data_IF_218060876013
#
_entry.id   IF_218060876013
#
_cell.length_a   1.000
_cell.length_b   1.000
_cell.length_c   1.000
_cell.angle_alpha   90.00
_cell.angle_beta   90.00
_cell.angle_gamma   90.00
#
_symmetry.space_group_name_H-M   'P 1'
#
loop_
_entity.id
_entity.type
_entity.pdbx_description
1 polymer ?
#
# COMPACT_ATOMS: atom_id res chain seq x y z
N UNK A 1 -77.80 22.00 2.52
CA UNK A 1 -76.86 22.45 3.60
C UNK A 1 -75.86 21.28 4.20
N UNK A 2 -75.09 21.58 3.69
CA UNK A 2 -73.83 20.96 5.45
C UNK A 2 -73.26 19.53 4.84
N UNK A 3 -72.19 18.83 4.90
CA UNK A 3 -70.71 19.40 5.61
C UNK A 3 -69.80 18.61 4.51
N UNK A 4 -68.30 19.47 4.59
CA UNK A 4 -67.17 19.02 4.18
C UNK A 4 -66.19 17.90 4.97
N UNK A 5 -65.53 17.12 4.04
CA UNK A 5 -64.14 16.81 4.19
C UNK A 5 -63.85 15.49 5.32
N UNK A 6 -63.21 14.80 5.78
CA UNK A 6 -61.78 14.68 4.77
C UNK A 6 -61.01 13.09 5.18
N UNK A 7 -60.24 12.36 4.73
CA UNK A 7 -59.42 11.56 4.75
C UNK A 7 -58.35 10.70 3.96
N UNK A 8 -57.58 11.48 4.60
CA UNK A 8 -55.82 10.91 4.06
C UNK A 8 -55.71 10.19 3.78
N UNK A 9 -55.11 9.97 2.09
CA UNK A 9 -53.69 9.05 1.43
C UNK A 9 -52.16 9.07 1.89
N UNK A 10 -52.36 8.03 2.81
CA UNK A 10 -50.93 7.54 3.71
C UNK A 10 -49.83 7.81 2.36
N UNK A 11 -49.00 9.01 1.85
CA UNK A 11 -47.99 8.90 1.16
C UNK A 11 -46.67 8.17 2.14
N UNK A 12 -46.65 6.77 1.44
CA UNK A 12 -45.26 6.28 2.14
C UNK A 12 -43.76 7.17 1.40
N UNK A 13 -42.92 7.67 2.32
CA UNK A 13 -41.77 7.99 2.27
C UNK A 13 -41.05 6.90 2.18
N UNK A 14 -40.54 6.63 0.96
CA UNK A 14 -39.32 5.47 0.92
C UNK A 14 -37.99 6.28 1.58
N UNK A 15 -37.82 6.35 2.40
CA UNK A 15 -36.50 6.65 3.07
C UNK A 15 -35.13 5.33 2.24
N UNK A 16 -34.78 6.07 0.96
CA UNK A 16 -33.78 5.64 0.66
C UNK A 16 -32.48 5.98 1.46
N UNK A 17 -32.13 4.97 2.33
CA UNK A 17 -30.65 4.94 2.97
C UNK A 17 -29.71 5.00 1.80
N UNK A 18 -29.01 6.00 1.06
CA UNK A 18 -28.01 5.96 0.60
C UNK A 18 -26.68 5.94 1.52
N UNK A 19 -26.55 4.58 1.49
CA UNK A 19 -25.04 4.10 1.76
C UNK A 19 -23.87 5.03 1.21
N UNK A 20 -23.36 5.60 2.19
CA UNK A 20 -22.34 6.02 1.85
C UNK A 20 -20.89 5.13 2.34
N UNK A 21 -20.73 4.55 0.59
CA UNK A 21 -19.79 3.90 0.79
C UNK A 21 -18.53 4.76 0.54
N UNK A 22 -17.92 4.76 2.31
CA UNK A 22 -16.43 5.55 2.22
C UNK A 22 -15.58 5.71 1.07
N UNK A 23 -15.48 5.95 0.02
CA UNK A 23 -14.15 6.36 -0.84
C UNK A 23 -13.32 5.76 -0.10
N UNK A 24 -12.49 4.29 0.06
CA UNK A 24 -11.23 3.76 0.36
C UNK A 24 -10.07 4.95 -0.67
N UNK A 25 -9.70 5.91 -0.33
CA UNK A 25 -7.95 6.68 -0.87
C UNK A 25 -7.74 5.38 -1.79
N UNK A 26 -7.78 5.39 -3.48
CA UNK A 26 -7.34 4.00 -4.33
C UNK A 26 -5.66 4.45 -3.64
N UNK A 27 -5.46 2.96 -3.95
CA UNK A 27 -3.38 3.11 -3.70
C UNK A 27 -3.15 3.76 -5.30
N UNK A 28 -1.93 4.35 -4.72
CA UNK A 28 -1.44 5.27 -6.25
C UNK A 28 0.00 4.01 -6.24
N UNK A 29 -0.77 3.45 -6.99
CA UNK A 29 0.85 2.56 -7.62
C UNK A 29 1.97 2.79 -8.75
N UNK A 30 1.32 3.81 -9.62
CA UNK A 30 2.19 4.70 -10.33
C UNK A 30 2.23 6.34 -9.61
N UNK A 31 3.19 6.31 -9.13
CA UNK A 31 3.88 7.50 -8.38
C UNK A 31 3.88 8.90 -8.76
N UNK A 32 2.77 9.99 -8.73
CA UNK A 32 2.35 11.02 -9.90
C UNK A 32 3.54 12.30 -10.10
N UNK A 33 4.35 12.15 -9.66
CA UNK A 33 5.76 12.74 -9.91
C UNK A 33 6.54 11.91 -11.03
N UNK A 34 6.21 10.80 -11.19
CA UNK A 34 7.33 10.01 -13.09
C UNK A 34 6.37 10.32 -13.67
N UNK A 35 6.99 10.61 -15.40
CA UNK A 35 6.96 10.83 -16.52
C UNK A 35 6.49 9.09 -17.24
N UNK A 36 5.89 8.93 -18.11
CA UNK A 36 5.91 8.20 -18.76
C UNK A 36 6.93 7.51 -19.28
N UNK A 37 7.43 6.41 -19.33
CA UNK A 37 8.69 5.26 -19.40
C UNK A 37 10.04 5.31 -17.69
N UNK A 38 9.63 6.16 -16.94
CA UNK A 38 10.22 6.96 -16.39
C UNK A 38 10.16 5.21 -15.16
N UNK A 39 11.37 4.33 -14.37
CA UNK A 39 11.73 3.68 -13.84
C UNK A 39 11.32 3.78 -12.31
N UNK A 40 10.82 2.55 -11.50
CA UNK A 40 10.64 2.56 -10.03
C UNK A 40 10.56 1.33 -9.96
N UNK A 41 10.43 1.20 -8.23
CA UNK A 41 10.06 -0.04 -7.42
C UNK A 41 9.37 0.41 -6.58
N UNK A 42 7.90 -0.24 -6.00
CA UNK A 42 6.95 -0.45 -5.11
C UNK A 42 7.64 -1.37 -3.75
N UNK A 43 7.24 -1.30 -2.89
CA UNK A 43 7.70 -1.41 -1.69
C UNK A 43 6.32 -1.31 -0.41
N UNK A 44 6.47 -2.22 0.12
CA UNK A 44 5.02 -2.76 1.31
C UNK A 44 5.81 -3.61 2.32
N UNK A 45 4.72 -3.79 3.34
CA UNK A 45 4.63 -4.55 4.34
C UNK A 45 3.74 -6.00 4.41
N UNK A 46 4.21 -6.65 4.94
CA UNK A 46 2.78 -8.02 4.23
C UNK A 46 1.73 -8.24 5.59
N UNK A 47 0.95 -8.32 5.24
CA UNK A 47 -0.52 -8.61 5.71
C UNK A 47 -0.32 -9.89 6.89
N UNK A 48 0.25 -10.88 5.86
CA UNK A 48 0.64 -11.92 6.86
C UNK A 48 1.65 -11.94 7.76
N UNK A 49 1.42 -12.81 8.63
CA UNK A 49 2.90 -13.15 10.06
C UNK A 49 3.84 -14.28 9.08
N UNK A 50 4.80 -14.67 9.63
CA UNK A 50 5.60 -15.81 9.52
C UNK A 50 6.90 -15.84 10.64
N UNK A 51 7.20 -17.07 10.81
CA UNK A 51 8.31 -17.36 11.90
C UNK A 51 9.38 -16.82 10.54
N UNK A 52 10.80 -17.11 11.13
CA UNK A 52 12.21 -16.84 10.72
C UNK A 52 13.25 -17.72 10.24
N UNK A 53 12.23 -18.73 10.72
CA UNK A 53 13.08 -20.37 10.58
C UNK A 53 13.73 -20.76 9.41
N UNK A 54 13.33 -20.48 8.44
CA UNK A 54 14.02 -20.92 7.23
C UNK A 54 15.48 -20.04 6.71
N UNK A 55 16.46 -20.82 6.35
CA UNK A 55 17.54 -20.62 6.15
C UNK A 55 17.73 -20.20 4.50
N UNK A 56 16.70 -20.48 3.77
CA UNK A 56 16.35 -20.28 2.28
C UNK A 56 15.76 -18.98 2.29
N UNK A 57 16.51 -18.15 1.47
CA UNK A 57 16.10 -16.52 1.49
C UNK A 57 15.16 -16.74 -0.03
N UNK A 58 14.49 -17.84 -0.80
CA UNK A 58 13.23 -17.98 -1.45
C UNK A 58 12.02 -18.54 -0.88
N UNK A 59 12.28 -18.66 0.22
CA UNK A 59 11.24 -18.99 1.61
C UNK A 59 10.37 -17.90 1.41
N UNK A 60 11.29 -17.02 2.02
CA UNK A 60 11.19 -15.29 2.37
C UNK A 60 10.27 -15.25 1.14
N UNK A 61 10.99 -14.44 -0.04
CA UNK A 61 10.25 -14.30 -1.47
C UNK A 61 9.06 -14.74 -1.90
N UNK A 62 8.77 -16.24 -1.41
CA UNK A 62 7.77 -16.95 -2.23
C UNK A 62 6.43 -16.62 -0.92
N UNK A 63 6.95 -15.99 0.15
CA UNK A 63 6.00 -15.97 0.98
C UNK A 63 5.10 -14.46 0.89
N UNK A 64 6.48 -13.47 0.65
CA UNK A 64 6.16 -11.92 0.07
C UNK A 64 5.14 -12.06 -1.48
N UNK A 65 5.93 -12.64 -2.14
CA UNK A 65 4.90 -12.99 -3.51
C UNK A 65 3.65 -13.10 -3.51
N UNK A 66 3.18 -14.18 -2.17
CA UNK A 66 1.87 -14.83 -2.12
C UNK A 66 0.87 -13.49 -1.34
N UNK A 67 1.49 -12.70 -0.34
CA UNK A 67 0.76 -11.23 -0.31
C UNK A 67 0.11 -10.56 -1.38
N UNK A 68 0.65 -10.70 -2.41
CA UNK A 68 0.18 -9.61 -3.20
C UNK A 68 -0.43 -10.23 -4.69
N UNK A 69 0.26 -11.84 -5.06
CA UNK A 69 -0.41 -12.80 -5.63
C UNK A 69 -1.45 -13.88 -4.98
N UNK A 70 -2.31 -13.57 -4.56
CA UNK A 70 -2.80 -14.52 -3.04
C UNK A 70 -3.36 -15.94 -4.63
N UNK A 71 -3.32 -17.22 -3.84
CA UNK A 71 -4.01 -18.23 -4.53
C UNK A 71 -5.20 -18.67 -4.09
N UNK A 72 -5.77 -18.48 -4.91
CA UNK A 72 -7.35 -18.69 -4.89
C UNK A 72 -7.94 -18.01 -3.95
N UNK A 73 -7.50 -16.77 -3.80
CA UNK A 73 -8.61 -15.66 -2.72
C UNK A 73 -9.45 -14.55 -3.58
N UNK A 74 -9.94 -13.72 -2.91
CA UNK A 74 -9.98 -11.97 -3.57
C UNK A 74 -8.98 -11.74 -3.87
N UNK A 75 -8.49 -10.97 -5.44
CA UNK A 75 -7.47 -10.13 -5.45
C UNK A 75 -6.93 -9.41 -4.13
N UNK A 76 -5.94 -8.79 -3.77
CA UNK A 76 -5.73 -7.31 -3.06
C UNK A 76 -5.56 -6.45 -3.36
N UNK A 77 -5.78 -5.45 -2.53
CA UNK A 77 -5.93 -4.00 -3.55
C UNK A 77 -4.85 -3.64 -4.10
N UNK A 78 -3.94 -4.05 -3.86
CA UNK A 78 -2.49 -3.57 -4.64
C UNK A 78 -2.56 -4.50 -6.08
N UNK A 79 -3.29 -5.57 -5.92
CA UNK A 79 -3.42 -6.37 -7.12
C UNK A 79 -4.47 -5.55 -7.92
N UNK A 80 -5.71 -5.21 -7.25
CA UNK A 80 -6.58 -4.77 -8.37
C UNK A 80 -5.70 -2.93 -9.00
N UNK A 81 -5.32 -2.28 -7.84
CA UNK A 81 -4.72 -1.51 -8.40
C UNK A 81 -3.87 -1.48 -9.05
N UNK A 82 -2.82 -2.03 -9.49
CA UNK A 82 -1.79 -2.40 -10.55
C UNK A 82 -2.47 -2.94 -11.63
N UNK A 83 -3.57 -3.88 -12.13
CA UNK A 83 -4.09 -3.74 -13.11
C UNK A 83 -4.88 -2.99 -13.31
N UNK A 84 -5.85 -1.57 -12.18
CA UNK A 84 -6.27 -0.82 -13.02
C UNK A 84 -5.15 0.54 -13.60
N UNK A 85 -3.82 0.32 -13.08
CA UNK A 85 -2.55 0.98 -13.45
C UNK A 85 -1.85 0.90 -15.12
N UNK A 86 -2.89 -0.66 -15.38
CA UNK A 86 -2.42 -1.15 -16.76
C UNK A 86 -0.91 -1.80 -16.55
N UNK A 87 -0.47 -2.34 -15.41
CA UNK A 87 0.87 -3.24 -15.00
C UNK A 87 -0.30 -4.76 -14.70
N UNK A 88 0.69 -5.58 -15.21
CA UNK A 88 0.32 -7.01 -15.46
C UNK A 88 1.10 -7.29 -13.87
N UNK A 89 0.27 -7.72 -12.91
CA UNK A 89 0.80 -8.15 -11.46
C UNK A 89 1.46 -9.31 -11.54
N UNK A 90 1.58 -10.02 -12.94
CA UNK A 90 1.91 -11.69 -12.68
C UNK A 90 3.38 -11.40 -13.30
N UNK A 91 3.52 -10.54 -13.78
CA UNK A 91 5.15 -10.12 -14.33
C UNK A 91 5.91 -9.47 -13.34
N UNK A 92 5.28 -9.14 -12.57
CA UNK A 92 6.13 -8.41 -11.09
C UNK A 92 6.66 -9.90 -10.31
N UNK A 93 8.17 -9.78 -9.52
CA UNK A 93 8.88 -10.45 -9.36
C UNK A 93 8.78 -9.92 -8.21
N UNK A 94 7.86 -10.51 -6.68
CA UNK A 94 8.29 -10.00 -5.35
C UNK A 94 9.16 -10.59 -4.64
N UNK A 95 10.26 -9.75 -3.69
CA UNK A 95 11.49 -9.94 -2.68
C UNK A 95 11.11 -9.48 -1.73
N UNK A 96 11.63 -10.51 -0.66
CA UNK A 96 11.93 -9.58 0.48
C UNK A 96 12.24 -8.85 1.11
N UNK A 97 12.37 -7.87 1.68
CA UNK A 97 13.86 -7.20 2.50
C UNK A 97 13.92 -8.08 3.49
N UNK A 98 14.74 -9.03 3.12
CA UNK A 98 15.73 -9.37 4.76
C UNK A 98 16.85 -10.31 3.90
N UNK A 99 17.52 -11.33 4.66
CA UNK A 99 19.25 -11.62 4.72
C UNK A 99 18.54 -12.84 5.48
N UNK A 100 19.58 -13.93 4.83
CA UNK A 100 19.73 -15.02 5.37
C UNK A 100 21.27 -15.00 5.46
N UNK A 101 21.86 -16.49 5.78
CA UNK A 101 23.60 -16.44 5.91
C UNK A 101 23.99 -16.26 4.80
N UNK A 102 23.44 -16.76 3.60
CA UNK A 102 23.87 -16.60 2.04
C UNK A 102 24.06 -15.86 0.95
N UNK A 103 22.50 -15.32 1.83
CA UNK A 103 22.11 -13.96 0.48
C UNK A 103 21.94 -12.98 1.69
N UNK A 104 22.45 -11.17 1.01
CA UNK A 104 22.41 -9.88 1.54
C UNK A 104 21.48 -9.47 1.24
N UNK A 105 20.16 -8.37 1.70
CA UNK A 105 19.67 -8.09 1.26
C UNK A 105 19.24 -7.31 0.28
N UNK A 106 20.29 -6.26 -0.05
CA UNK A 106 20.35 -5.28 -0.81
C UNK A 106 20.95 -6.28 -2.54
N UNK A 107 21.47 -7.62 -2.57
CA UNK A 107 21.47 -8.49 -3.34
C UNK A 107 20.42 -9.12 -3.44
N UNK A 108 19.57 -9.98 -2.88
CA UNK A 108 17.95 -10.49 -2.81
C UNK A 108 17.29 -9.39 -3.81
N UNK A 109 16.82 -8.25 -3.66
CA UNK A 109 16.34 -7.22 -3.73
C UNK A 109 17.08 -6.53 -4.98
N UNK A 110 18.08 -7.16 -5.86
CA UNK A 110 18.91 -5.89 -6.98
C UNK A 110 19.09 -4.72 -6.39
N UNK A 111 18.76 -4.21 -5.35
CA UNK A 111 19.23 -2.73 -4.89
C UNK A 111 20.81 -2.49 -4.42
N UNK A 112 22.05 -3.60 -4.47
CA UNK A 112 23.26 -3.37 -4.34
C UNK A 112 23.87 -2.09 -4.98
N UNK A 113 23.60 -0.85 -4.15
CA UNK A 113 24.64 0.55 -4.30
C UNK A 113 26.03 0.21 -5.02
N UNK A 114 26.32 -0.39 -4.51
CA UNK A 114 27.77 -0.99 -5.17
C UNK A 114 28.12 -1.78 -6.57
N UNK A 115 26.57 -1.36 -7.03
CA UNK A 115 25.99 -2.50 -8.46
C UNK A 115 25.62 -1.55 -9.61
N UNK A 116 24.91 -0.80 -8.81
CA UNK A 116 23.68 0.16 -9.33
C UNK A 116 23.31 1.16 -8.58
N UNK A 117 23.37 2.88 -9.11
CA UNK A 117 22.46 3.71 -8.61
C UNK A 117 21.21 3.22 -8.20
N UNK A 118 20.27 2.46 -9.09
CA UNK A 118 19.05 2.15 -9.19
C UNK A 118 18.05 2.68 -9.45
N UNK A 119 16.53 2.69 -9.09
CA UNK A 119 15.43 3.57 -9.19
C UNK A 119 15.05 4.50 -8.44
N UNK A 120 14.09 4.90 -8.17
CA UNK A 120 13.26 5.45 -7.07
C UNK A 120 12.57 4.28 -6.82
N UNK A 121 12.45 4.90 -5.28
CA UNK A 121 11.58 3.19 -4.73
C UNK A 121 10.52 4.09 -3.60
N UNK A 122 9.02 3.55 -3.96
CA UNK A 122 7.77 4.59 -3.31
C UNK A 122 7.28 3.39 -2.33
N UNK A 123 6.05 3.75 -1.92
CA UNK A 123 5.28 3.19 -0.83
C UNK A 123 4.25 2.83 -2.20
N UNK A 124 3.50 1.79 -1.76
CA UNK A 124 1.91 1.40 -2.66
C UNK A 124 0.80 2.89 -2.34
N UNK A 125 0.78 3.89 -1.63
CA UNK A 125 0.32 5.06 -1.60
C UNK A 125 0.85 6.19 -2.20
N UNK A 126 2.07 5.55 -2.85
CA UNK A 126 2.61 7.10 -3.75
C UNK A 126 3.90 7.86 -3.35
N UNK A 127 3.86 7.51 -2.12
CA UNK A 127 4.58 8.27 -1.21
C UNK A 127 6.62 7.61 -1.64
N UNK A 128 7.35 8.96 -2.24
CA UNK A 128 8.72 8.32 -1.70
C UNK A 128 9.71 7.72 -0.53
N UNK A 129 10.15 6.38 -0.69
CA UNK A 129 10.94 5.79 0.35
C UNK A 129 11.83 6.20 0.45
N UNK A 130 12.74 5.99 -0.57
CA UNK A 130 13.94 6.31 -0.95
C UNK A 130 14.37 6.90 -3.02
N UNK A 131 15.13 7.77 -2.82
CA UNK A 131 15.28 8.18 -3.93
C UNK A 131 16.17 7.25 -5.23
N UNK A 132 17.03 6.11 -4.56
CA UNK A 132 17.56 5.41 -5.11
C UNK A 132 18.23 4.37 -4.26
N UNK A 133 19.15 3.05 -4.84
CA UNK A 133 19.53 2.22 -3.96
C UNK A 133 20.73 2.86 -2.71
N UNK A 134 21.09 3.52 -2.57
CA UNK A 134 22.17 4.53 -1.92
C UNK A 134 21.28 5.34 -0.80
N UNK A 135 20.57 5.49 -1.06
CA UNK A 135 19.20 6.21 -0.12
C UNK A 135 18.70 4.97 0.68
N UNK A 136 18.37 3.78 0.11
CA UNK A 136 17.70 3.11 1.14
C UNK A 136 18.21 2.63 1.74
N UNK A 137 19.89 2.10 1.79
CA UNK A 137 20.45 1.67 2.65
C UNK A 137 21.27 2.66 3.83
N UNK A 138 21.05 3.86 3.56
CA UNK A 138 22.28 4.88 4.26
C UNK A 138 22.19 4.81 5.52
N UNK A 139 20.62 3.90 6.25
CA UNK A 139 20.19 4.74 7.75
C UNK A 139 19.27 5.47 7.97
N UNK A 140 18.60 5.61 6.91
CA UNK A 140 17.26 6.24 7.05
C UNK A 140 16.32 6.08 5.86
N UNK A 141 15.19 6.82 5.54
CA UNK A 141 13.95 6.61 4.47
C UNK A 141 13.55 7.57 4.46
N UNK A 142 12.60 7.98 3.79
CA UNK A 142 11.52 9.48 3.81
C UNK A 142 10.52 9.06 4.23
N UNK A 143 9.82 7.89 3.55
CA UNK A 143 8.73 7.41 4.26
C UNK A 143 8.65 5.77 4.69
N UNK A 144 7.66 5.77 5.94
CA UNK A 144 8.30 4.76 6.84
C UNK A 144 7.25 3.37 5.75
N UNK A 145 8.00 2.12 6.00
CA UNK A 145 7.59 1.04 4.81
C UNK A 145 6.16 0.79 5.80
N UNK A 146 4.90 1.34 5.95
CA UNK A 146 4.01 0.57 7.09
C UNK A 146 2.38 0.31 6.14
N UNK A 147 2.44 0.11 4.94
CA UNK A 147 1.61 -0.19 4.31
C UNK A 147 1.22 -1.54 4.08
N UNK A 148 0.11 -2.35 4.00
CA UNK A 148 -0.10 -3.55 3.42
C UNK A 148 -0.99 -3.63 2.32
N UNK A 149 -0.49 -4.69 1.29
CA UNK A 149 -1.33 -4.65 0.08
C UNK A 149 -2.61 -4.26 0.23
N UNK A 150 -3.32 -4.44 0.98
CA UNK A 150 -4.67 -3.81 1.34
C UNK A 150 -4.86 -2.48 1.85
N UNK A 151 -3.92 -2.09 2.35
CA UNK A 151 -3.80 -0.43 2.45
C UNK A 151 -3.94 -0.04 3.93
N UNK A 152 -3.58 -1.22 4.65
CA UNK A 152 -3.72 -0.44 6.22
C UNK A 152 -2.46 -0.45 6.38
N UNK A 153 -2.39 0.33 7.68
CA UNK A 153 -1.61 1.38 7.97
C UNK A 153 -1.18 0.42 9.11
N UNK A 154 0.04 -0.34 9.83
CA UNK A 154 0.36 -0.80 10.49
C UNK A 154 2.14 -0.19 11.40
N UNK A 155 1.65 -0.91 12.60
CA UNK A 155 3.05 -0.17 13.72
C UNK A 155 3.43 -1.26 14.03
N UNK A 156 4.20 -2.11 13.54
CA UNK A 156 4.58 -3.72 13.67
C UNK A 156 6.29 -3.96 13.58
N UNK A 157 6.24 -4.81 14.45
CA UNK A 157 7.94 -5.57 14.04
C UNK A 157 7.64 -5.88 13.00
N UNK A 158 9.25 -6.11 12.29
CA UNK A 158 9.17 -6.94 10.80
C UNK A 158 10.61 -7.86 10.92
N UNK A 159 10.43 -8.70 10.29
CA UNK A 159 11.57 -9.24 10.38
C UNK A 159 12.55 -8.76 9.13
N UNK A 160 14.04 -8.64 9.67
CA UNK A 160 14.93 -8.94 8.80
C UNK A 160 16.27 -9.14 8.58
N UNK A 161 16.65 -9.28 9.51
CA UNK A 161 18.02 -10.10 9.26
C UNK A 161 19.02 -9.48 8.77
N UNK A 162 18.72 -7.79 8.52
CA UNK A 162 19.89 -7.27 7.58
C UNK A 162 20.40 -6.03 8.44
N UNK A 163 21.57 -5.38 8.07
CA UNK A 163 21.90 -4.54 8.62
C UNK A 163 21.74 -2.94 7.92
N UNK A 164 21.78 -1.85 8.53
CA UNK A 164 21.07 -0.72 7.79
C UNK A 164 22.55 -0.52 6.18
N UNK A 165 23.23 -1.28 5.99
CA UNK A 165 23.97 -1.26 4.82
C UNK A 165 23.14 -2.35 3.64
N UNK A 166 22.43 -3.01 4.29
CA UNK A 166 21.84 -4.31 3.36
C UNK A 166 22.18 -5.53 3.32
N UNK A 167 23.25 -5.91 4.01
CA UNK A 167 24.15 -6.96 4.25
C UNK A 167 23.59 -7.50 5.41
N UNK A 168 23.82 -9.04 5.52
CA UNK A 168 23.35 -9.63 6.57
C UNK A 168 24.07 -8.93 7.61
N UNK A 169 23.08 -9.54 8.88
CA UNK A 169 23.51 -9.52 9.95
C UNK A 169 24.00 -11.46 10.84
N UNK A 170 24.64 -11.15 12.14
CA UNK A 170 24.55 -11.76 12.81
C UNK A 170 23.14 -12.72 13.10
N UNK A 171 21.95 -11.75 13.43
CA UNK A 171 20.95 -12.12 13.44
C UNK A 171 20.13 -12.49 12.22
N UNK A 172 20.82 -12.88 10.93
CA UNK A 172 20.26 -13.21 9.65
C UNK A 172 18.96 -14.65 9.96
N UNK A 173 18.24 -14.22 9.11
CA UNK A 173 17.00 -15.54 9.05
C UNK A 173 17.27 -16.27 8.95
N UNK A 174 16.65 -17.27 9.64
CA UNK A 174 17.37 -19.06 9.84
C UNK A 174 17.98 -18.95 10.63
N UNK A 175 18.20 -17.73 11.63
CA UNK A 175 17.91 -18.06 13.16
C UNK A 175 19.71 -17.72 13.50
N UNK A 176 20.51 -16.93 12.51
CA UNK A 176 21.99 -16.81 13.58
C UNK A 176 22.53 -17.60 14.17
N UNK A 177 23.39 -17.34 15.11
CA UNK A 177 24.25 -18.27 15.69
C UNK A 177 23.49 -18.37 17.12
N UNK A 178 22.54 -17.82 17.75
CA UNK A 178 21.94 -17.69 18.61
C UNK A 178 20.69 -17.84 18.96
N UNK A 179 19.78 -18.32 17.83
CA UNK A 179 18.42 -18.52 17.45
C UNK A 179 17.63 -17.22 17.21
N UNK A 180 18.61 -16.01 17.26
CA UNK A 180 17.69 -14.52 17.32
C UNK A 180 18.15 -14.06 16.06
N UNK A 181 17.05 -13.85 15.79
CA UNK A 181 16.77 -12.82 14.54
C UNK A 181 16.31 -11.10 14.64
N UNK A 182 17.41 -10.30 13.44
CA UNK A 182 17.17 -8.62 13.39
C UNK A 182 15.88 -8.90 12.96
N UNK A 183 15.11 -7.56 13.71
CA UNK A 183 14.03 -6.92 13.34
C UNK A 183 13.99 -5.42 12.96
N UNK A 184 12.91 -4.96 11.95
CA UNK A 184 13.07 -3.43 12.26
C UNK A 184 11.44 -2.91 12.60
N UNK A 185 11.15 -2.10 12.42
CA UNK A 185 9.57 -1.38 12.48
C UNK A 185 9.13 -0.74 11.63
N UNK A 186 7.96 -1.00 11.23
CA UNK A 186 6.74 -1.29 10.01
C UNK A 186 6.96 1.12 9.96
N UNK A 187 6.75 1.16 11.60
CA UNK A 187 6.51 3.01 11.10
C UNK A 187 7.81 3.66 11.34
N UNK A 188 9.11 2.73 11.02
CA UNK A 188 10.17 4.20 11.22
C UNK A 188 10.45 4.57 10.54
N UNK A 189 11.59 5.70 10.07
CA UNK A 189 12.27 6.41 8.84
C UNK A 189 13.33 6.83 9.89
N UNK A 190 14.29 5.80 10.67
CA UNK A 190 15.48 6.26 10.88
C UNK A 190 16.16 4.12 11.23
N UNK A 191 17.06 4.11 11.09
CA UNK A 191 18.10 3.17 10.91
C UNK A 191 17.02 1.73 11.67
N UNK A 192 15.90 1.92 12.81
CA UNK A 192 15.13 0.96 13.23
C UNK A 192 13.99 0.75 12.58
N UNK A 193 13.83 1.24 11.12
CA UNK A 193 12.90 0.61 10.22
C UNK A 193 13.67 -0.81 9.70
N UNK A 194 14.77 -1.02 9.91
CA UNK A 194 16.00 -2.28 9.20
C UNK A 194 16.23 -2.69 10.44
N UNK A 195 16.65 -2.30 12.02
CA UNK A 195 18.00 -2.93 12.83
C UNK A 195 17.00 -2.39 13.77
N UNK A 196 15.93 -2.46 14.44
CA UNK A 196 15.96 -1.85 15.76
C UNK A 196 16.16 -2.63 16.84
N UNK A 197 15.55 -4.00 16.43
CA UNK A 197 16.31 -5.33 18.35
C UNK A 197 16.10 -6.86 17.41
N UNK A 198 16.61 -7.65 18.52
CA UNK A 198 16.62 -8.98 17.90
C UNK A 198 15.54 -10.07 18.59
N UNK A 199 14.75 -10.98 18.15
CA UNK A 199 13.85 -11.51 18.44
C UNK A 199 13.87 -13.08 18.58
N UNK A 200 13.12 -14.42 18.91
CA UNK A 200 13.76 -15.55 18.90
C UNK A 200 13.27 -15.83 17.28
N UNK A 201 13.72 -16.94 16.77
CA UNK A 201 13.51 -16.59 15.17
C UNK A 201 11.79 -17.53 15.14
N UNK A 202 11.54 -18.09 16.49
CA UNK A 202 10.49 -18.88 16.30
C UNK A 202 8.74 -17.68 16.69
N UNK A 203 9.14 -16.91 16.68
CA UNK A 203 8.16 -15.63 16.95
C UNK A 203 7.83 -15.73 15.66
N UNK A 204 6.35 -15.18 15.21
CA UNK A 204 5.89 -14.70 13.60
C UNK A 204 5.59 -13.26 14.22
N UNK A 205 6.33 -12.55 12.83
CA UNK A 205 6.49 -11.02 12.42
C UNK A 205 5.91 -11.05 11.08
N UNK A 206 6.10 -9.92 10.65
CA UNK A 206 5.33 -9.29 9.16
C UNK A 206 7.38 -9.18 8.76
N UNK A 207 7.25 -9.12 7.10
CA UNK A 207 8.37 -9.10 6.45
C UNK A 207 8.18 -7.79 5.54
N UNK A 208 8.93 -7.15 4.82
CA UNK A 208 9.07 -5.70 3.82
C UNK A 208 8.83 -6.88 2.51
N UNK A 209 8.39 -6.49 1.41
CA UNK A 209 8.52 -6.98 -0.07
C UNK A 209 8.67 -5.54 -0.94
N UNK A 210 9.33 -5.52 -1.78
CA UNK A 210 9.78 -5.03 -2.88
C UNK A 210 9.95 -5.46 -4.36
N UNK A 211 8.79 -4.69 -5.16
CA UNK A 211 9.19 -5.45 -6.62
C UNK A 211 10.64 -5.24 -7.15
N UNK A 212 10.61 -5.96 -8.62
CA UNK A 212 11.65 -5.55 -9.58
C UNK A 212 11.19 -4.38 -10.16
N UNK A 213 12.27 -4.07 -10.82
CA UNK A 213 11.73 -2.76 -11.46
C UNK A 213 10.65 -2.47 -12.51
N UNK A 214 9.90 -1.63 -11.75
CA UNK A 214 8.50 -1.33 -13.28
C UNK A 214 8.77 -0.13 -14.01
N UNK A 215 8.24 0.20 -14.48
CA UNK A 215 8.03 1.25 -15.93
C UNK A 215 6.86 1.77 -16.06
N UNK A 216 6.57 3.13 -16.21
CA UNK A 216 5.49 3.99 -16.10
C UNK A 216 4.64 3.31 -17.56
N UNK A 217 3.64 2.79 -17.54
CA UNK A 217 2.80 2.27 -18.48
C UNK A 217 2.33 3.26 -19.39
N UNK A 218 2.32 2.98 -20.79
CA UNK A 218 1.72 3.73 -21.83
C UNK A 218 0.69 3.16 -22.80
N UNK A 219 -0.61 4.11 -22.67
CA UNK A 219 -0.47 5.42 -22.51
C UNK A 219 -0.80 5.83 -20.78
N UNK A 220 -0.02 7.56 -20.07
CA UNK A 220 -0.24 7.56 -19.24
C UNK A 220 -1.85 6.91 -18.38
N UNK A 221 -1.35 6.08 -17.33
CA UNK A 221 -2.64 6.28 -16.27
C UNK A 221 -3.40 7.50 -16.16
N UNK A 222 -4.74 7.87 -16.68
CA UNK A 222 -5.38 8.67 -16.26
C UNK A 222 -6.08 8.36 -14.67
N UNK A 223 -5.18 9.23 -13.62
CA UNK A 223 -5.94 9.25 -11.99
C UNK A 223 -7.27 9.53 -12.56
N UNK A 224 -8.69 9.66 -12.32
CA UNK A 224 -9.62 10.07 -12.15
C UNK A 224 -9.48 11.02 -11.22
N UNK A 225 -10.02 12.37 -11.96
CA UNK A 225 -9.96 13.56 -10.53
C UNK A 225 -11.21 12.82 -9.84
N UNK A 226 -11.28 13.20 -8.93
CA UNK A 226 -12.05 12.82 -7.95
C UNK A 226 -12.98 13.70 -8.12
N UNK A 227 -14.52 13.10 -8.46
CA UNK A 227 -15.69 13.77 -9.02
C UNK A 227 -16.65 14.37 -7.92
N UNK A 228 -16.03 15.23 -6.62
CA UNK A 228 -16.85 15.14 -5.44
C UNK A 228 -16.72 17.04 -5.59
N UNK A 229 -16.70 17.72 -6.22
CA UNK A 229 -16.86 19.17 -6.18
C UNK A 229 -18.07 20.05 -7.16
N UNK A 230 -18.49 19.59 -8.27
CA UNK A 230 -19.50 20.29 -8.82
C UNK A 230 -20.79 19.67 -9.31
N UNK A 231 -21.13 18.37 -7.99
CA UNK A 231 -22.34 17.66 -8.38
C UNK A 231 -23.23 18.94 -6.92
N UNK A 232 -22.87 19.29 -5.95
CA UNK A 232 -23.80 20.20 -4.77
C UNK A 232 -24.61 21.35 -5.52
N UNK A 233 -23.77 22.20 -6.31
CA UNK A 233 -24.12 23.21 -6.44
C UNK A 233 -25.29 23.30 -7.24
N UNK A 234 -26.08 22.20 -8.23
CA UNK A 234 -27.09 22.65 -8.99
C UNK A 234 -28.57 22.07 -8.71
N UNK A 235 -28.56 21.62 -7.24
CA UNK A 235 -29.63 21.10 -6.77
C UNK A 235 -30.04 22.19 -5.65
N UNK A 236 -29.59 22.75 -4.97
CA UNK A 236 -30.18 24.02 -3.52
C UNK A 236 -30.83 25.16 -4.30
N UNK A 237 -30.69 25.22 -5.76
CA UNK A 237 -31.31 26.62 -6.17
C UNK A 237 -33.09 26.58 -6.34
N UNK A 238 -33.36 25.86 -6.56
CA UNK A 238 -35.04 25.99 -7.20
C UNK A 238 -36.05 25.36 -6.46
N UNK A 239 -36.13 25.90 -4.79
CA UNK A 239 -36.84 26.16 -3.62
C UNK A 239 -36.88 27.54 -3.35
N UNK A 240 -36.85 28.39 -3.79
CA UNK A 240 -37.13 30.04 -3.18
C UNK A 240 -37.80 30.99 -4.31
N UNK A 241 -39.17 30.58 -4.32
CA UNK A 241 -40.35 31.61 -5.59
C UNK A 241 -41.05 32.04 -4.94
N UNK A 242 -41.61 32.45 -3.26
CA UNK A 242 -42.51 33.33 -2.76
C UNK A 242 -42.99 34.50 -3.29
N UNK A 243 -43.93 34.36 -3.19
CA UNK A 243 -45.30 35.88 -3.05
C UNK A 243 -45.52 35.87 -4.54
N UNK A 244 -46.64 36.67 -4.89
CA UNK A 244 -47.77 37.64 -4.25
C UNK A 244 -49.27 37.64 -5.27
N UNK A 245 -50.16 37.20 -4.51
CA UNK A 245 -51.91 37.76 -4.46
C UNK A 245 -52.46 38.15 -6.11
N UNK A 246 -53.28 37.23 -6.23
CA UNK A 246 -54.34 38.26 -7.07
C UNK A 246 -55.24 37.52 -6.88
N UNK A 247 -56.70 37.73 -6.21
CA UNK A 247 -57.65 38.86 -6.80
C UNK A 247 -58.66 39.19 -5.81
N UNK A 248 -58.90 40.64 -5.52
CA UNK A 248 -60.87 40.48 -5.11
C UNK A 248 -61.10 41.48 -6.57
N UNK A 249 -62.45 41.11 -6.80
CA UNK A 249 -63.33 41.90 -7.25
C UNK A 249 -64.18 42.13 -6.45
#
# INVERSE_FOLDING_TARGET
MKIKQLGIVSAGVALATLGTSAAQAALVVVPPDLAVGDQYRLVFVTEGKRDATSTDIDDYNNFVTSQVLPAGTTDTALYQALKIAGIDPNTITWKAIGSTASVDARDNTGTNPTLSTGVPIYLIDGNRVANNNADLWDGSIQTAINRTPDDWQLNEPVWTGTNNNGTAENGRLGGGSLGQVRYGRASSITAEWITMDDSNRFGISRLYGISSVLTVPTPAVTVPEPSSLLGFITLGGLMLGGAVRKARK
#
